data_IF_141430667420
#
_entry.id   IF_141430667420
#
_cell.length_a   1.000
_cell.length_b   1.000
_cell.length_c   1.000
_cell.angle_alpha   90.00
_cell.angle_beta   90.00
_cell.angle_gamma   90.00
#
_symmetry.space_group_name_H-M   'P 1'
#
loop_
_entity.id
_entity.type
_entity.pdbx_description
1 polymer ?
#
# COMPACT_ATOMS: atom_id res chain seq x y z
N UNK A 1 7.50 0.44 -10.98
CA UNK A 1 6.26 0.57 -11.46
C UNK A 1 6.31 0.63 -13.29
N UNK A 2 7.44 1.06 -13.88
CA UNK A 2 7.77 1.15 -14.84
C UNK A 2 7.90 -0.13 -15.58
N UNK A 3 8.26 -1.25 -15.23
CA UNK A 3 8.61 -2.57 -15.69
C UNK A 3 6.94 -3.34 -15.96
N UNK A 4 5.67 -2.80 -14.58
CA UNK A 4 4.63 -3.39 -14.36
C UNK A 4 3.54 -2.58 -15.90
N UNK A 5 4.02 -1.59 -16.01
CA UNK A 5 3.35 -0.30 -17.27
C UNK A 5 2.53 0.69 -15.67
N UNK A 6 2.70 0.84 -14.56
CA UNK A 6 2.40 1.32 -14.01
C UNK A 6 2.35 2.93 -14.22
N UNK A 7 1.66 4.12 -14.62
CA UNK A 7 2.20 5.19 -15.23
C UNK A 7 1.30 6.25 -13.82
N UNK A 8 1.48 7.54 -14.25
CA UNK A 8 0.94 8.71 -13.49
C UNK A 8 1.38 8.72 -11.62
N UNK A 9 0.41 9.41 -11.23
CA UNK A 9 1.04 9.69 -9.79
C UNK A 9 0.02 10.16 -8.83
N UNK A 10 -1.20 9.04 -9.89
CA UNK A 10 -2.43 9.58 -8.87
C UNK A 10 -3.35 8.14 -8.22
N UNK A 11 -4.49 8.87 -8.03
CA UNK A 11 -5.09 7.50 -7.30
C UNK A 11 -5.12 5.98 -7.82
N UNK A 12 -5.36 6.15 -9.20
CA UNK A 12 -5.16 4.87 -10.13
C UNK A 12 -3.68 3.94 -9.45
N UNK A 13 -2.83 4.58 -9.98
CA UNK A 13 -1.53 4.33 -9.59
C UNK A 13 -1.08 4.12 -8.17
N UNK A 14 -1.71 4.46 -7.37
CA UNK A 14 -1.60 4.00 -6.17
C UNK A 14 -2.60 2.78 -6.04
N UNK A 15 -3.79 2.20 -6.44
CA UNK A 15 -4.35 1.47 -6.29
C UNK A 15 -3.98 0.31 -7.37
N UNK A 16 -3.18 0.60 -7.71
CA UNK A 16 -2.12 -0.41 -8.77
C UNK A 16 -0.82 -0.72 -7.83
N UNK A 17 -0.38 0.14 -7.23
CA UNK A 17 0.76 -0.13 -6.60
C UNK A 17 0.37 -1.18 -5.18
N UNK A 18 -0.60 -0.84 -4.55
CA UNK A 18 -1.12 -1.17 -3.49
C UNK A 18 -1.85 -3.02 -4.09
N UNK A 19 -2.26 -3.17 -5.11
CA UNK A 19 -2.74 -4.41 -5.68
C UNK A 19 -1.15 -5.76 -5.98
N UNK A 20 -0.31 -5.05 -6.12
CA UNK A 20 1.11 -5.89 -6.83
C UNK A 20 1.77 -5.70 -5.16
N UNK A 21 1.65 -5.13 -4.44
CA UNK A 21 2.19 -5.22 -3.33
C UNK A 21 2.80 -6.02 -2.92
N UNK A 22 4.29 -6.75 -2.32
CA UNK A 22 4.90 -8.07 -2.01
C UNK A 22 4.17 -8.96 -0.78
N UNK A 23 3.80 -7.97 0.19
CA UNK A 23 2.82 -8.13 1.11
C UNK A 23 1.54 -8.98 0.81
N UNK A 24 1.11 -8.55 -0.46
CA UNK A 24 -0.33 -9.57 -1.31
C UNK A 24 0.43 -11.10 -1.34
N UNK A 25 -0.15 -12.25 -0.72
CA UNK A 25 0.47 -13.49 -1.10
C UNK A 25 -1.06 -14.24 -1.08
N UNK A 26 -1.40 -14.29 -2.65
CA UNK A 26 -2.90 -14.54 -2.53
C UNK A 26 -3.58 -15.72 -1.62
N UNK A 27 -2.95 -16.74 -1.36
CA UNK A 27 -2.88 -17.77 -0.99
C UNK A 27 -2.71 -17.86 0.93
N UNK A 28 -2.38 -16.78 1.00
CA UNK A 28 -1.86 -16.48 2.44
C UNK A 28 -2.51 -14.99 3.12
N UNK A 29 -3.21 -14.33 2.80
CA UNK A 29 -3.29 -12.68 2.47
C UNK A 29 -4.64 -12.39 1.72
N UNK A 30 -5.36 -12.07 2.69
CA UNK A 30 -7.34 -11.53 1.35
C UNK A 30 -7.66 -10.26 1.62
N UNK A 31 -6.20 -9.39 0.73
CA UNK A 31 -6.21 -7.86 1.11
C UNK A 31 -6.93 -7.55 0.02
N UNK A 32 -7.63 -6.36 -0.06
CA UNK A 32 -8.81 -6.53 -1.71
C UNK A 32 -8.72 -4.90 -1.92
N UNK A 33 -8.61 -4.33 -2.77
CA UNK A 33 -8.37 -3.12 -3.12
C UNK A 33 -9.30 -2.61 -4.74
N UNK A 34 -10.06 -1.39 -3.85
CA UNK A 34 -10.93 -1.24 -4.76
C UNK A 34 -10.87 0.77 -4.67
N UNK A 35 -10.87 0.95 -6.23
CA UNK A 35 -10.94 2.55 -6.95
C UNK A 35 -12.29 2.69 -6.99
N UNK A 36 -12.84 4.13 -6.22
CA UNK A 36 -14.08 4.45 -6.27
C UNK A 36 -13.47 5.86 -6.97
N UNK A 37 -13.79 5.97 -8.72
CA UNK A 37 -13.31 7.24 -9.20
C UNK A 37 -14.53 9.18 -8.49
N UNK A 38 -15.87 8.31 -8.48
CA UNK A 38 -17.08 9.12 -8.06
C UNK A 38 -16.40 9.80 -6.82
N UNK A 39 -16.42 8.84 -5.79
CA UNK A 39 -15.65 9.65 -4.28
C UNK A 39 -14.23 9.93 -4.37
N UNK A 40 -13.15 9.51 -5.34
CA UNK A 40 -11.92 10.10 -5.71
C UNK A 40 -10.98 9.13 -4.36
N UNK A 41 -11.55 8.43 -3.97
CA UNK A 41 -10.97 7.27 -2.85
C UNK A 41 -10.38 5.93 -3.30
N UNK A 42 -9.35 5.01 -2.63
CA UNK A 42 -8.91 4.00 -2.55
C UNK A 42 -9.59 3.19 -1.49
N UNK A 43 -10.03 2.41 -1.81
CA UNK A 43 -10.74 1.39 -0.09
C UNK A 43 -10.10 0.30 -0.44
N UNK A 44 -8.79 -0.25 0.53
CA UNK A 44 -8.10 -1.46 1.12
C UNK A 44 -9.32 -2.09 2.20
N UNK A 45 -9.20 -3.78 2.09
CA UNK A 45 -10.16 -3.83 2.85
C UNK A 45 -9.18 -5.33 3.22
N UNK A 46 -8.77 -5.75 4.45
CA UNK A 46 -8.67 -7.30 4.83
C UNK A 46 -9.57 -7.68 5.59
N UNK A 47 -9.94 -9.08 4.22
CA UNK A 47 -10.43 -10.00 5.22
C UNK A 47 -10.37 -11.49 5.42
N UNK A 48 -11.08 -12.25 6.09
CA UNK A 48 -10.46 -13.83 6.88
C UNK A 48 -9.64 -14.08 6.14
N UNK A 49 -8.28 -14.68 6.44
CA UNK A 49 -6.88 -15.36 5.86
C UNK A 49 -5.94 -16.45 6.99
N UNK A 50 -5.46 -17.14 6.04
CA UNK A 50 -4.48 -17.54 7.13
C UNK A 50 -3.18 -16.51 8.30
N UNK A 51 -2.89 -15.78 7.23
CA UNK A 51 -1.99 -14.56 7.98
C UNK A 51 -2.59 -14.41 9.32
N UNK A 52 -4.13 -13.76 9.59
CA UNK A 52 -4.48 -13.69 10.50
C UNK A 52 -4.10 -14.39 11.71
N UNK A 53 -4.24 -16.00 11.36
CA UNK A 53 -4.22 -17.42 12.25
C UNK A 53 -2.90 -17.52 12.48
N UNK A 54 -2.03 -16.87 12.31
CA UNK A 54 -0.53 -17.43 12.06
C UNK A 54 0.10 -16.89 13.37
N UNK A 55 0.01 -17.98 14.46
CA UNK A 55 0.68 -17.45 16.02
C UNK A 55 1.51 -17.94 16.17
N UNK A 56 2.78 -17.46 17.04
CA UNK A 56 2.55 -16.19 17.69
C UNK A 56 2.60 -15.13 17.16
N UNK A 57 2.74 -15.28 15.73
CA UNK A 57 3.88 -14.19 15.32
C UNK A 57 2.76 -13.69 14.07
N UNK A 58 1.50 -13.15 13.68
CA UNK A 58 0.79 -13.31 12.64
C UNK A 58 1.40 -11.41 12.22
N UNK A 59 2.05 -11.62 10.85
CA UNK A 59 2.34 -10.29 9.76
C UNK A 59 1.67 -9.25 9.95
N UNK A 60 0.24 -9.66 9.97
CA UNK A 60 -1.12 -8.74 10.14
C UNK A 60 -1.16 -8.28 11.50
N UNK A 61 -0.72 -8.58 12.61
CA UNK A 61 -0.94 -8.51 13.83
C UNK A 61 -0.93 -6.67 13.90
N UNK A 62 0.76 -5.84 13.30
CA UNK A 62 0.58 -4.57 13.49
C UNK A 62 -0.75 -3.96 13.37
N UNK A 63 -1.15 -4.45 12.07
CA UNK A 63 -2.19 -3.76 11.12
C UNK A 63 -3.66 -3.90 12.08
N UNK A 64 -3.73 -5.35 12.66
CA UNK A 64 -5.05 -5.56 13.45
C UNK A 64 -5.20 -5.16 14.98
N UNK A 65 -3.98 -5.26 15.49
CA UNK A 65 -4.09 -5.07 17.31
C UNK A 65 -3.37 -4.00 17.41
N UNK A 66 -2.73 -2.52 16.71
CA UNK A 66 -2.09 -1.56 17.13
C UNK A 66 -2.83 -0.54 15.99
N UNK A 67 -4.06 0.37 17.55
CA UNK A 67 -4.49 1.72 16.94
C UNK A 67 -3.48 2.63 16.08
N UNK A 68 -2.54 2.58 17.00
CA UNK A 68 -1.65 4.33 15.94
C UNK A 68 -0.92 4.19 15.15
N UNK A 69 -1.18 2.90 14.39
CA UNK A 69 0.15 3.35 12.78
C UNK A 69 -0.86 2.94 11.99
N UNK A 70 -1.89 3.92 10.58
CA UNK A 70 -2.20 3.13 9.82
C UNK A 70 -1.17 2.66 8.93
N UNK A 71 -2.18 1.95 8.18
CA UNK A 71 -1.38 0.85 7.12
C UNK A 71 -1.24 1.51 6.09
N UNK A 72 -0.38 1.24 4.98
CA UNK A 72 -0.23 1.53 3.63
C UNK A 72 0.14 2.35 3.29
N UNK A 73 0.46 3.25 4.41
CA UNK A 73 0.81 4.72 4.22
C UNK A 73 1.97 5.08 3.06
N UNK A 74 3.58 4.40 3.37
CA UNK A 74 4.61 4.39 3.08
C UNK A 74 4.43 3.83 1.60
N UNK A 75 3.23 2.98 0.70
CA UNK A 75 3.53 2.56 -0.30
C UNK A 75 2.26 3.34 -0.97
N UNK A 76 1.45 4.19 -0.51
CA UNK A 76 0.90 5.18 -0.98
C UNK A 76 1.23 6.46 -1.26
N UNK A 77 2.48 6.39 -0.28
CA UNK A 77 2.97 7.93 -0.50
C UNK A 77 4.46 7.49 -1.52
N UNK A 78 4.87 6.53 -1.40
CA UNK A 78 5.99 6.20 -2.48
C UNK A 78 5.13 6.42 -4.01
N UNK A 79 3.91 6.80 -3.96
CA UNK A 79 3.36 7.05 -5.75
C UNK A 79 2.76 8.56 -4.98
N UNK A 80 2.15 9.06 -4.26
CA UNK A 80 2.03 10.77 -4.23
C UNK A 80 2.85 10.86 -2.38
N UNK A 81 3.32 11.31 -2.61
CA UNK A 81 3.09 11.95 -1.13
C UNK A 81 2.56 12.90 -0.27
N UNK A 82 1.34 13.21 -1.17
CA UNK A 82 0.79 14.28 -0.19
C UNK A 82 -1.06 12.50 0.04
N UNK A 83 -0.43 11.59 -0.45
CA UNK A 83 -1.42 10.71 -0.25
C UNK A 83 -1.44 10.43 1.52
N UNK A 84 -3.00 10.38 2.01
CA UNK A 84 -3.52 9.85 3.44
C UNK A 84 -4.24 8.67 3.01
N UNK A 85 -3.72 8.11 4.01
CA UNK A 85 -3.96 6.94 4.56
C UNK A 85 -5.09 6.68 6.05
N UNK A 86 -5.81 6.01 5.98
CA UNK A 86 -6.77 6.63 7.57
C UNK A 86 -7.65 4.96 7.58
N UNK A 87 -7.66 4.52 8.89
CA UNK A 87 -8.58 3.39 9.18
C UNK A 87 -9.94 4.01 9.47
N UNK A 88 -11.17 3.28 8.61
CA UNK A 88 -12.34 3.14 8.82
C UNK A 88 -12.95 2.03 9.38
N UNK A 89 -13.68 1.98 9.33
CA UNK A 89 -15.10 0.82 9.56
C UNK A 89 -14.67 -0.31 8.75
N UNK A 90 -14.52 -1.34 9.01
CA UNK A 90 -14.79 -2.61 7.66
C UNK A 90 -15.69 -2.76 7.33
N UNK A 91 -16.32 -2.27 6.24
CA UNK A 91 -17.38 -3.33 5.66
C UNK A 91 -18.03 -4.62 5.97
N UNK A 92 -19.27 -5.55 5.29
CA UNK A 92 -19.44 -6.61 5.89
C UNK A 92 -18.35 -7.52 5.42
N UNK A 93 -17.94 -8.41 6.11
CA UNK A 93 -16.68 -9.65 6.08
C UNK A 93 -15.84 -9.17 5.54
N UNK A 94 -15.33 -8.11 5.64
CA UNK A 94 -13.87 -7.33 6.18
C UNK A 94 -13.58 -7.76 7.62
N UNK A 95 -12.30 -7.42 8.29
CA UNK A 95 -11.95 -7.63 9.42
C UNK A 95 -11.40 -6.46 9.58
N UNK A 96 -10.65 -5.56 8.52
CA UNK A 96 -10.21 -4.18 8.94
C UNK A 96 -10.08 -3.55 7.76
N UNK A 97 -10.38 -2.29 7.31
CA UNK A 97 -10.27 -1.41 6.10
C UNK A 97 -9.60 0.02 6.29
N UNK A 98 -9.11 0.63 5.22
CA UNK A 98 -8.78 1.89 5.39
C UNK A 98 -9.05 2.57 3.86
N UNK A 99 -9.83 3.88 4.13
CA UNK A 99 -8.96 4.84 3.12
C UNK A 99 -8.22 5.43 2.47
N UNK A 100 -8.06 5.59 1.04
CA UNK A 100 -6.88 6.33 0.78
C UNK A 100 -7.48 7.60 -0.19
N UNK A 101 -7.15 8.74 -0.06
CA UNK A 101 -6.92 10.05 -0.64
C UNK A 101 -6.25 10.35 -0.83
N UNK A 102 -5.79 11.12 -1.81
CA UNK A 102 -5.21 12.50 -2.44
C UNK A 102 -5.08 13.69 -2.03
N UNK A 103 -4.98 14.44 -1.03
CA UNK A 103 -5.28 15.94 -0.99
C UNK A 103 -4.34 16.68 -1.78
N UNK A 104 -4.79 17.48 -2.54
CA UNK A 104 -4.48 18.38 -3.56
C UNK A 104 -2.95 19.61 -3.02
N UNK A 105 -3.89 19.81 -1.66
CA UNK A 105 -3.65 20.77 -0.84
C UNK A 105 -2.60 20.79 0.06
N UNK A 106 -2.45 19.33 0.41
CA UNK A 106 -1.19 18.98 1.88
C UNK A 106 -0.33 19.12 1.10
N UNK A 107 0.67 19.69 2.22
CA UNK A 107 2.07 19.34 1.95
C UNK A 107 2.53 17.72 2.28
N UNK A 108 3.47 17.51 1.00
CA UNK A 108 3.72 16.58 0.44
C UNK A 108 4.83 15.77 1.64
N UNK A 109 4.64 14.36 1.91
CA UNK A 109 5.59 14.03 3.08
C UNK A 109 6.61 13.61 3.23
N UNK A 110 7.39 14.33 3.62
CA UNK A 110 9.27 14.27 3.46
C UNK A 110 9.69 12.76 3.60
N UNK A 111 10.35 12.19 2.70
CA UNK A 111 10.81 10.99 2.82
C UNK A 111 11.75 10.57 3.84
N UNK A 112 11.35 9.17 4.93
CA UNK A 112 11.61 9.11 6.14
C UNK A 112 13.51 9.37 6.03
N UNK A 113 14.89 9.98 6.77
CA UNK A 113 15.73 9.56 6.24
C UNK A 113 16.26 8.41 5.83
N UNK A 114 16.24 7.39 6.64
CA UNK A 114 16.48 5.92 6.24
C UNK A 114 16.62 5.60 4.93
N UNK A 115 15.09 6.27 3.96
CA UNK A 115 14.88 5.88 2.52
C UNK A 115 15.93 6.13 1.19
N UNK A 116 16.69 7.37 2.11
CA UNK A 116 18.25 7.40 1.11
C UNK A 116 19.41 6.28 1.27
N UNK A 117 19.39 6.06 2.47
CA UNK A 117 20.05 4.54 3.00
C UNK A 117 20.03 3.56 1.95
N UNK A 118 18.67 2.95 2.06
CA UNK A 118 18.30 1.95 1.78
C UNK A 118 18.67 2.05 -0.26
N UNK A 119 18.12 3.38 -0.38
CA UNK A 119 18.61 3.42 -2.19
C UNK A 119 20.15 3.43 -1.90
N UNK A 120 21.18 3.29 -1.31
CA UNK A 120 22.82 3.65 -1.56
C UNK A 120 23.05 3.43 -2.25
N UNK A 121 22.59 1.67 -2.79
CA UNK A 121 23.18 0.77 -3.79
C UNK A 121 22.82 0.70 -5.22
N UNK A 122 21.98 1.54 -5.67
CA UNK A 122 21.46 1.51 -6.95
C UNK A 122 20.93 0.34 -7.52
N UNK A 123 20.67 -0.40 -6.51
CA UNK A 123 19.85 -1.45 -6.84
C UNK A 123 18.66 -1.54 -7.73
N UNK A 124 18.07 -0.82 -7.84
CA UNK A 124 16.72 -0.16 -8.64
C UNK A 124 16.77 0.27 -9.86
N UNK A 125 18.42 0.25 -10.35
CA UNK A 125 18.39 0.18 -11.68
C UNK A 125 18.96 -1.07 -12.30
N UNK A 126 18.03 -2.06 -12.42
CA UNK A 126 18.34 -3.02 -13.43
C UNK A 126 17.65 -2.85 -15.01
N UNK A 127 18.44 -2.80 -15.77
CA UNK A 127 18.19 -2.36 -17.22
C UNK A 127 17.99 -4.09 -17.70
N UNK A 128 16.19 -3.71 -17.66
CA UNK A 128 15.84 -5.55 -18.43
C UNK A 128 15.83 -5.90 -19.94
N UNK A 129 16.73 -4.67 -20.62
CA UNK A 129 16.40 -4.75 -21.84
C UNK A 129 17.88 -5.28 -22.41
N UNK A 130 18.91 -5.21 -21.13
CA UNK A 130 20.25 -5.73 -21.13
C UNK A 130 19.84 -7.90 -21.35
N UNK A 131 19.25 -8.35 -22.42
CA UNK A 131 19.26 -9.70 -22.48
C UNK A 131 20.88 -10.33 -22.63
N UNK A 132 21.45 -11.14 -21.81
CA UNK A 132 22.41 -12.25 -21.64
C UNK A 132 22.76 -12.79 -23.16
#
# INVERSE_FOLDING_TARGET
>A
RAAMGIEGDDLEAIAKVLQLDPVHVPDYTDIRVALDVERQEVMVTLHDCVALRDDPRSPLAPLTTTPAQPGFEHMAQAVDPRARVVPVSPPDGAVAAWRVTVEADAEPVEPHPMAALVNLHEIVTFDLSARP
#
